data_IF_280815013437
#
_entry.id   IF_280815013437
#
_cell.length_a   1.000
_cell.length_b   1.000
_cell.length_c   1.000
_cell.angle_alpha   90.00
_cell.angle_beta   90.00
_cell.angle_gamma   90.00
#
_symmetry.space_group_name_H-M   'P 1'
#
loop_
_entity.id
_entity.type
_entity.pdbx_description
1 polymer ?
#
# COMPACT_ATOMS: atom_id res chain seq x y z
N UNK A 1 -31.96 -55.29 -26.78
CA UNK A 1 -31.21 -55.17 -25.64
C UNK A 1 -30.28 -54.36 -25.72
N UNK A 2 -30.31 -53.69 -25.03
CA UNK A 2 -29.63 -52.86 -24.06
C UNK A 2 -30.03 -51.18 -23.45
N UNK A 3 -30.19 -51.50 -21.85
CA UNK A 3 -30.83 -50.36 -21.49
C UNK A 3 -30.60 -49.16 -20.92
N UNK A 4 -32.12 -48.05 -21.33
CA UNK A 4 -31.88 -46.77 -20.63
C UNK A 4 -31.76 -46.45 -18.91
N UNK A 5 -30.66 -45.74 -18.61
CA UNK A 5 -30.61 -45.69 -17.62
C UNK A 5 -31.09 -44.00 -17.47
N UNK A 6 -32.30 -43.88 -17.22
CA UNK A 6 -32.89 -42.58 -16.30
C UNK A 6 -32.49 -42.89 -15.00
N UNK A 7 -31.62 -41.88 -14.54
CA UNK A 7 -32.06 -41.82 -12.86
C UNK A 7 -32.10 -40.95 -12.65
N UNK A 8 -33.63 -40.54 -11.65
CA UNK A 8 -34.06 -39.43 -11.44
C UNK A 8 -33.28 -39.23 -10.08
N UNK A 9 -33.29 -38.14 -9.69
CA UNK A 9 -33.99 -37.06 -8.68
C UNK A 9 -33.15 -37.48 -7.15
N UNK A 10 -32.99 -36.24 -6.79
CA UNK A 10 -33.30 -35.86 -5.02
C UNK A 10 -32.98 -34.43 -4.71
N UNK A 11 -33.92 -33.49 -4.78
CA UNK A 11 -33.89 -32.17 -4.75
C UNK A 11 -34.20 -32.16 -2.83
N UNK A 12 -33.04 -32.03 -2.14
CA UNK A 12 -33.09 -31.74 -1.01
C UNK A 12 -33.28 -29.95 -0.95
N UNK A 13 -34.83 -30.03 -0.37
CA UNK A 13 -34.96 -28.59 -0.19
C UNK A 13 -35.28 -29.14 1.45
N UNK A 14 -34.08 -28.75 2.61
CA UNK A 14 -34.20 -28.23 3.67
C UNK A 14 -35.24 -26.77 3.99
N UNK A 15 -35.84 -26.07 4.30
CA UNK A 15 -36.39 -25.25 5.04
C UNK A 15 -36.29 -24.96 6.17
N UNK A 16 -35.23 -23.93 6.81
CA UNK A 16 -34.67 -23.49 8.30
C UNK A 16 -35.87 -21.91 7.67
N UNK A 17 -36.79 -22.15 9.14
CA UNK A 17 -37.48 -21.38 9.46
C UNK A 17 -37.12 -19.82 9.34
N UNK A 18 -38.43 -18.90 9.55
CA UNK A 18 -37.55 -17.48 9.33
C UNK A 18 -38.76 -16.87 10.87
N UNK A 19 -37.95 -16.44 11.93
CA UNK A 19 -38.22 -16.15 13.12
C UNK A 19 -38.11 -14.93 13.05
N UNK A 20 -39.05 -14.37 12.77
CA UNK A 20 -39.79 -12.73 13.06
C UNK A 20 -39.80 -12.81 14.62
N UNK A 21 -38.91 -12.19 15.09
CA UNK A 21 -39.24 -11.19 16.65
C UNK A 21 -39.30 -9.68 16.46
N UNK A 22 -40.70 -9.40 16.65
CA UNK A 22 -41.02 -8.35 17.05
C UNK A 22 -41.17 -7.64 18.71
N UNK A 23 -40.71 -6.80 18.83
CA UNK A 23 -41.01 -6.28 20.09
C UNK A 23 -39.65 -6.22 20.76
N UNK A 24 -39.09 -5.09 21.62
CA UNK A 24 -39.72 -3.87 22.18
C UNK A 24 -39.03 -3.18 22.35
N UNK A 25 -39.57 -1.76 21.82
CA UNK A 25 -38.95 -0.55 23.09
C UNK A 25 -39.10 -0.67 24.06
N UNK A 26 -37.94 -0.38 24.99
CA UNK A 26 -37.97 0.17 26.48
C UNK A 26 -37.39 1.58 26.89
N UNK A 27 -38.11 2.15 26.40
CA UNK A 27 -38.52 3.98 27.09
C UNK A 27 -38.22 3.95 28.74
N UNK A 28 -36.99 4.44 29.20
CA UNK A 28 -36.83 4.48 30.68
C UNK A 28 -36.22 5.84 30.64
N UNK A 29 -36.75 6.75 31.53
CA UNK A 29 -36.77 7.93 31.33
C UNK A 29 -35.68 8.76 32.44
N UNK A 30 -35.33 10.27 32.32
CA UNK A 30 -34.48 10.97 32.87
C UNK A 30 -34.61 10.87 34.34
N UNK A 31 -33.97 11.28 35.17
CA UNK A 31 -33.78 11.73 36.48
C UNK A 31 -33.22 13.15 37.03
N UNK A 32 -33.18 14.05 36.74
CA UNK A 32 -32.40 15.34 37.11
C UNK A 32 -32.55 15.44 38.58
N UNK A 33 -31.25 16.03 38.83
CA UNK A 33 -31.01 17.11 40.41
C UNK A 33 -30.16 16.25 41.35
N UNK A 34 -28.88 16.56 41.70
CA UNK A 34 -28.38 17.26 42.85
C UNK A 34 -26.69 17.39 42.80
N UNK A 35 -25.82 18.91 42.70
CA UNK A 35 -24.69 18.90 43.00
C UNK A 35 -24.66 19.20 44.82
N UNK A 36 -23.71 19.48 45.20
CA UNK A 36 -22.41 20.13 45.29
C UNK A 36 -21.28 18.95 46.28
N UNK A 37 -20.20 19.18 45.53
CA UNK A 37 -18.64 19.95 46.56
C UNK A 37 -17.71 19.62 45.76
N UNK A 38 -17.39 20.65 46.17
CA UNK A 38 -15.76 21.10 45.37
C UNK A 38 -14.55 20.47 46.83
N UNK A 39 -13.01 19.76 46.50
CA UNK A 39 -12.05 20.33 47.33
C UNK A 39 -11.11 20.70 46.77
N UNK A 40 -10.78 21.56 47.17
CA UNK A 40 -9.50 22.44 46.83
C UNK A 40 -8.12 21.52 47.02
N UNK A 41 -7.21 21.51 46.23
CA UNK A 41 -5.87 21.43 46.26
C UNK A 41 -4.70 21.12 44.96
N UNK A 42 -4.26 21.83 44.73
CA UNK A 42 -2.97 22.22 45.36
C UNK A 42 -1.71 22.78 44.06
N UNK A 43 -1.02 23.91 44.70
CA UNK A 43 0.23 24.68 43.50
C UNK A 43 0.73 23.70 42.66
N UNK A 44 0.30 23.97 41.55
CA UNK A 44 2.15 24.49 40.77
C UNK A 44 2.86 25.37 40.46
N UNK A 45 3.81 25.08 41.84
CA UNK A 45 5.33 26.43 41.43
C UNK A 45 6.11 26.26 40.12
N UNK A 46 5.79 27.01 39.72
CA UNK A 46 7.05 27.66 38.43
C UNK A 46 8.00 27.72 39.63
N UNK A 47 9.49 26.36 38.96
CA UNK A 47 10.93 27.03 39.19
C UNK A 47 11.25 27.12 38.28
N UNK A 48 12.36 27.89 38.40
CA UNK A 48 13.68 28.47 37.62
C UNK A 48 14.87 27.62 37.27
N UNK A 49 15.26 27.63 36.37
CA UNK A 49 16.97 27.40 36.09
C UNK A 49 17.20 26.15 36.67
N UNK A 50 17.96 25.22 36.17
CA UNK A 50 18.52 24.27 35.74
C UNK A 50 18.76 23.20 34.61
N UNK A 51 19.89 23.70 34.11
CA UNK A 51 20.47 23.38 33.22
C UNK A 51 21.26 22.51 32.99
N UNK A 52 21.22 21.09 33.17
CA UNK A 52 22.19 20.23 33.20
C UNK A 52 22.68 19.60 31.33
N UNK A 53 23.76 19.77 31.07
CA UNK A 53 24.34 19.09 30.05
C UNK A 53 24.65 17.79 30.36
N UNK A 54 24.59 16.99 29.18
CA UNK A 54 25.02 16.10 28.91
C UNK A 54 26.64 16.36 28.95
N UNK A 55 27.07 14.95 29.63
CA UNK A 55 29.10 15.41 29.57
C UNK A 55 29.20 14.61 28.45
N UNK A 56 29.93 15.04 27.26
CA UNK A 56 30.57 14.97 26.22
C UNK A 56 31.84 14.91 26.93
N UNK A 57 32.09 13.53 27.13
CA UNK A 57 33.93 13.30 27.27
C UNK A 57 34.55 13.07 25.64
N UNK A 58 34.85 14.27 25.21
CA UNK A 58 35.87 14.43 23.98
C UNK A 58 36.68 13.11 23.48
N UNK A 59 36.46 12.42 22.59
CA UNK A 59 37.58 11.71 22.08
C UNK A 59 38.85 12.23 21.42
N UNK A 60 40.06 12.04 22.39
CA UNK A 60 40.97 12.33 21.67
C UNK A 60 41.30 12.01 20.25
N UNK A 61 41.61 13.38 19.26
CA UNK A 61 42.51 13.33 18.16
C UNK A 61 43.52 12.55 17.97
N UNK A 62 43.98 11.38 17.28
CA UNK A 62 45.05 11.12 16.80
C UNK A 62 44.55 11.12 15.43
N UNK A 63 45.69 11.86 14.76
CA UNK A 63 46.76 11.84 13.54
C UNK A 63 46.29 10.56 12.42
N UNK A 64 46.38 11.36 11.54
CA UNK A 64 47.20 10.94 10.24
C UNK A 64 47.38 12.43 9.69
N UNK A 65 48.26 12.77 9.54
CA UNK A 65 48.70 14.23 8.44
C UNK A 65 49.62 13.13 7.58
N UNK A 66 49.96 13.11 6.71
CA UNK A 66 50.47 13.22 5.38
C UNK A 66 50.14 13.69 4.38
N UNK A 67 50.28 15.04 4.17
CA UNK A 67 50.65 16.18 2.96
C UNK A 67 52.12 15.88 2.63
N UNK A 68 52.45 16.22 1.57
CA UNK A 68 53.85 16.73 1.31
C UNK A 68 53.30 17.98 0.59
N UNK A 69 54.01 19.43 0.75
CA UNK A 69 53.86 20.49 0.57
C UNK A 69 54.64 20.93 -0.99
N UNK A 70 53.70 21.63 -1.65
CA UNK A 70 54.96 22.93 -2.65
C UNK A 70 55.43 22.27 -4.01
N UNK A 71 55.18 23.79 -4.75
CA UNK A 71 55.40 24.72 -6.15
C UNK A 71 55.70 23.53 -7.20
N UNK A 72 54.81 24.65 -8.02
CA UNK A 72 54.86 25.04 -9.31
C UNK A 72 56.33 24.85 -10.00
N UNK A 73 56.17 25.04 -11.34
CA UNK A 73 55.52 25.69 -12.63
C UNK A 73 56.04 25.62 -14.07
N UNK A 74 55.82 26.54 -14.99
CA UNK A 74 54.76 25.81 -16.18
C UNK A 74 55.46 25.40 -17.76
N UNK A 75 54.58 24.77 -18.87
CA UNK A 75 54.91 24.66 -19.92
C UNK A 75 53.80 24.10 -20.85
N UNK A 76 53.18 24.93 -21.89
CA UNK A 76 53.46 24.65 -23.48
C UNK A 76 52.13 23.63 -23.71
N UNK A 77 50.97 24.46 -24.42
CA UNK A 77 50.18 24.06 -25.54
C UNK A 77 50.23 23.27 -25.91
N UNK A 78 49.10 21.90 -26.49
CA UNK A 78 48.34 21.47 -27.62
C UNK A 78 46.87 21.72 -27.86
N UNK A 79 46.30 22.50 -28.55
CA UNK A 79 44.65 22.20 -28.48
C UNK A 79 44.19 20.66 -29.37
N UNK A 80 43.50 20.43 -28.38
CA UNK A 80 42.33 19.37 -29.42
C UNK A 80 41.04 19.80 -28.86
N UNK A 81 40.27 19.73 -29.70
CA UNK A 81 38.98 20.09 -29.91
C UNK A 81 38.28 18.49 -29.39
N UNK A 82 37.74 18.52 -28.37
CA UNK A 82 36.87 17.12 -27.95
C UNK A 82 35.73 17.60 -27.24
N UNK A 83 34.64 17.77 -27.76
CA UNK A 83 33.38 18.02 -26.93
C UNK A 83 33.52 16.84 -26.01
N UNK A 84 33.63 16.78 -24.80
CA UNK A 84 32.91 16.04 -24.24
C UNK A 84 31.49 16.47 -23.70
N UNK A 85 30.59 15.28 -24.39
CA UNK A 85 29.08 15.25 -24.20
C UNK A 85 29.59 14.69 -22.99
N UNK A 86 28.70 15.08 -21.89
CA UNK A 86 28.22 14.81 -20.49
C UNK A 86 27.02 13.66 -21.26
N UNK A 87 27.14 12.33 -20.57
CA UNK A 87 26.07 11.77 -20.82
C UNK A 87 25.20 12.06 -20.03
N UNK A 88 24.18 13.13 -20.57
CA UNK A 88 22.94 13.22 -20.11
C UNK A 88 22.47 12.11 -19.36
N UNK A 89 22.25 11.42 -18.20
CA UNK A 89 21.75 10.49 -17.63
C UNK A 89 20.25 10.65 -17.89
N UNK A 90 19.87 10.18 -19.20
CA UNK A 90 18.49 9.96 -19.71
C UNK A 90 17.81 8.91 -18.78
N UNK A 91 17.43 9.16 -17.28
CA UNK A 91 15.96 8.98 -16.44
C UNK A 91 15.13 8.31 -17.55
N UNK A 92 15.29 7.19 -18.16
CA UNK A 92 14.36 6.28 -19.44
C UNK A 92 13.45 6.14 -18.51
N UNK A 93 12.36 7.31 -18.38
CA UNK A 93 11.16 6.89 -17.90
C UNK A 93 10.62 5.45 -18.90
N UNK A 94 10.06 4.58 -17.68
CA UNK A 94 9.80 3.12 -18.74
C UNK A 94 8.71 3.58 -19.93
N UNK A 95 8.95 3.15 -21.48
CA UNK A 95 7.64 3.95 -22.11
C UNK A 95 6.40 3.15 -21.88
N UNK A 96 5.63 3.37 -21.58
CA UNK A 96 4.30 2.76 -21.29
C UNK A 96 3.45 2.35 -22.70
N UNK A 97 4.02 1.34 -23.32
CA UNK A 97 3.10 0.55 -24.44
C UNK A 97 3.53 -0.86 -25.32
N UNK A 98 4.50 -1.60 -24.50
CA UNK A 98 4.66 -2.66 -25.23
C UNK A 98 4.86 -3.77 -24.26
N UNK A 99 3.95 -3.81 -23.70
CA UNK A 99 4.15 -4.71 -22.30
C UNK A 99 3.12 -6.37 -22.91
N UNK A 100 3.29 -6.81 -21.73
CA UNK A 100 2.26 -8.68 -21.93
C UNK A 100 0.59 -7.55 -21.20
N UNK A 101 -0.39 -7.97 -21.60
CA UNK A 101 -1.61 -7.82 -20.95
C UNK A 101 -1.91 -8.77 -20.04
N UNK A 102 -2.28 -8.78 -18.58
CA UNK A 102 -2.91 -9.93 -17.79
C UNK A 102 -4.09 -9.25 -17.83
N UNK A 103 -5.17 -9.89 -18.10
CA UNK A 103 -6.77 -9.82 -17.90
C UNK A 103 -7.41 -10.81 -17.06
N UNK A 104 -7.87 -10.58 -15.49
CA UNK A 104 -8.99 -11.99 -15.18
C UNK A 104 -10.30 -11.01 -14.60
N UNK A 105 -11.27 -12.14 -15.47
CA UNK A 105 -12.63 -11.70 -15.54
C UNK A 105 -13.26 -12.10 -14.26
N UNK A 106 -12.59 -12.58 -13.36
CA UNK A 106 -13.11 -13.04 -12.32
C UNK A 106 -13.20 -12.11 -11.41
N UNK A 107 -12.07 -11.52 -11.45
CA UNK A 107 -11.64 -10.02 -10.41
C UNK A 107 -11.92 -8.34 -11.36
N UNK A 108 -12.21 -8.78 -12.82
CA UNK A 108 -12.83 -7.45 -13.60
C UNK A 108 -11.95 -6.51 -13.61
N UNK A 109 -10.33 -6.85 -13.91
CA UNK A 109 -9.27 -5.96 -14.21
C UNK A 109 -8.47 -6.43 -14.78
N UNK A 110 -7.67 -5.40 -15.95
CA UNK A 110 -6.17 -5.77 -16.56
C UNK A 110 -5.56 -4.51 -16.36
N UNK A 111 -4.24 -4.93 -16.28
CA UNK A 111 -2.97 -4.53 -16.16
C UNK A 111 -1.81 -4.65 -17.12
N UNK A 112 -0.96 -4.09 -17.92
CA UNK A 112 0.16 -4.27 -18.78
C UNK A 112 1.34 -4.20 -17.84
N UNK A 113 2.45 -5.11 -18.31
CA UNK A 113 3.45 -5.26 -17.75
C UNK A 113 4.55 -6.00 -18.79
N UNK A 114 6.23 -5.54 -18.31
CA UNK A 114 6.92 -5.55 -19.02
C UNK A 114 6.79 -7.48 -19.80
N UNK A 115 7.52 -7.56 -21.06
CA UNK A 115 7.52 -9.01 -21.41
C UNK A 115 8.25 -10.05 -20.39
N UNK A 116 9.78 -9.82 -19.53
CA UNK A 116 10.17 -10.32 -18.97
C UNK A 116 9.97 -10.44 -17.52
N UNK A 117 9.15 -9.83 -16.79
CA UNK A 117 8.67 -9.86 -15.86
C UNK A 117 8.14 -11.16 -15.30
N UNK A 118 8.05 -11.67 -14.12
CA UNK A 118 7.50 -12.80 -13.73
C UNK A 118 6.13 -12.28 -12.89
N UNK A 119 5.31 -13.38 -13.52
CA UNK A 119 3.55 -13.02 -12.81
C UNK A 119 2.93 -14.30 -12.20
N UNK A 120 2.43 -14.32 -10.93
CA UNK A 120 2.14 -15.30 -9.69
C UNK A 120 0.72 -14.40 -8.67
N UNK A 121 0.41 -15.65 -9.03
CA UNK A 121 -1.03 -15.28 -8.00
C UNK A 121 -0.30 -15.88 -6.57
N UNK A 122 -0.77 -15.01 -5.21
CA UNK A 122 -0.29 -15.49 -3.99
C UNK A 122 -1.15 -16.25 -3.51
N UNK A 123 -0.70 -17.48 -3.18
CA UNK A 123 -1.70 -18.60 -2.32
C UNK A 123 -2.67 -18.42 -1.04
N UNK A 124 -3.38 -18.98 -0.54
CA UNK A 124 -4.55 -19.06 0.02
C UNK A 124 -3.88 -18.82 1.27
N UNK A 125 -2.79 -19.57 1.53
CA UNK A 125 -2.57 -19.72 2.82
C UNK A 125 -2.02 -17.96 3.71
N UNK A 126 -0.99 -17.51 2.27
CA UNK A 126 -0.46 -16.64 2.40
C UNK A 126 -1.54 -15.08 2.39
N UNK A 127 -2.81 -15.29 1.91
CA UNK A 127 -3.71 -14.23 1.77
C UNK A 127 -4.68 -14.25 3.20
N UNK A 128 -4.64 -15.38 4.14
CA UNK A 128 -5.13 -15.50 5.00
C UNK A 128 -4.85 -15.00 6.44
N UNK A 129 -3.31 -14.43 6.42
CA UNK A 129 -2.51 -13.92 7.37
C UNK A 129 -2.73 -12.40 7.39
N UNK A 130 -3.34 -12.18 5.97
CA UNK A 130 -3.56 -10.19 6.00
C UNK A 130 -4.86 -10.18 6.71
N UNK A 131 -4.95 -8.43 6.88
CA UNK A 131 -5.72 -7.92 7.72
C UNK A 131 -6.16 -6.74 6.52
N UNK A 132 -7.11 -6.37 5.89
CA UNK A 132 -8.27 -7.11 5.81
C UNK A 132 -7.82 -8.45 5.01
N UNK A 133 -8.40 -9.40 4.96
CA UNK A 133 -8.26 -11.18 4.02
C UNK A 133 -8.96 -10.19 2.77
N UNK A 134 -7.53 -10.39 1.71
CA UNK A 134 -8.04 -10.67 0.34
C UNK A 134 -8.78 -12.04 0.08
N UNK A 135 -9.19 -11.55 -1.48
CA UNK A 135 -10.02 -12.90 -2.13
C UNK A 135 -8.83 -13.60 -3.22
N UNK A 136 -7.76 -12.56 -3.30
CA UNK A 136 -6.72 -12.68 -4.46
C UNK A 136 -5.66 -12.10 -3.91
N UNK A 137 -4.44 -12.13 -4.67
CA UNK A 137 -3.05 -11.15 -4.39
C UNK A 137 -2.67 -11.16 -6.00
N UNK A 138 -2.05 -10.58 -6.75
CA UNK A 138 -1.24 -10.94 -8.24
C UNK A 138 0.14 -10.09 -8.02
N UNK A 139 1.07 -10.78 -8.05
CA UNK A 139 2.26 -10.09 -8.00
C UNK A 139 3.36 -10.15 -9.66
N UNK A 140 3.62 -8.71 -9.60
CA UNK A 140 4.42 -8.66 -10.69
C UNK A 140 5.70 -8.32 -10.22
N UNK A 141 6.77 -8.99 -10.62
CA UNK A 141 7.94 -9.17 -10.48
C UNK A 141 9.44 -9.27 -11.45
N UNK A 142 10.40 -8.10 -11.46
CA UNK A 142 11.27 -8.02 -11.94
C UNK A 142 12.30 -9.90 -12.22
N UNK A 143 12.81 -9.99 -13.51
CA UNK A 143 13.26 -11.64 -13.38
C UNK A 143 14.69 -11.44 -12.36
N UNK A 144 15.05 -10.67 -11.80
CA UNK A 144 16.13 -10.41 -11.50
C UNK A 144 15.94 -11.31 -9.63
N UNK A 145 15.01 -10.78 -9.06
CA UNK A 145 14.27 -10.28 -7.91
C UNK A 145 13.39 -11.69 -8.11
N UNK A 146 12.52 -11.95 -9.26
CA UNK A 146 11.95 -13.25 -9.45
C UNK A 146 12.98 -14.85 -9.60
N UNK A 147 14.24 -14.47 -10.10
CA UNK A 147 15.33 -15.80 -9.66
C UNK A 147 16.57 -15.96 -8.43
N UNK A 148 15.85 -14.88 -7.30
CA UNK A 148 16.56 -14.96 -5.99
C UNK A 148 16.57 -16.09 -5.51
N UNK A 149 17.15 -16.61 -4.92
CA UNK A 149 17.31 -17.74 -3.70
C UNK A 149 15.68 -16.74 -2.19
N UNK A 150 15.80 -15.76 -2.78
CA UNK A 150 15.03 -15.37 -1.18
C UNK A 150 13.73 -14.24 -1.70
N UNK A 151 13.42 -15.19 -3.40
CA UNK A 151 12.34 -13.88 -4.43
C UNK A 151 11.19 -14.21 -3.64
N UNK A 152 10.80 -14.96 -2.30
CA UNK A 152 9.44 -14.70 -1.55
C UNK A 152 9.70 -13.96 -0.48
N UNK A 153 10.96 -13.80 -0.11
CA UNK A 153 10.64 -12.40 0.74
C UNK A 153 11.16 -10.64 0.35
N UNK A 154 11.67 -10.69 -1.38
CA UNK A 154 11.98 -9.60 -1.99
C UNK A 154 10.33 -9.01 -1.93
N UNK A 155 10.30 -7.47 -2.01
CA UNK A 155 8.74 -6.69 -2.17
C UNK A 155 8.96 -6.75 -3.76
N UNK A 156 7.21 -7.26 -4.57
CA UNK A 156 6.76 -7.41 -6.18
C UNK A 156 6.86 -5.69 -6.11
N UNK A 157 7.26 -5.36 -7.66
CA UNK A 157 7.14 -4.74 -7.98
C UNK A 157 6.23 -3.51 -8.16
N UNK A 158 4.72 -4.77 -8.45
CA UNK A 158 3.87 -4.78 -8.09
C UNK A 158 2.87 -5.36 -7.54
N UNK A 159 1.91 -5.35 -6.42
CA UNK A 159 1.41 -6.03 -6.06
C UNK A 159 -0.18 -5.60 -6.15
N UNK A 160 -1.32 -6.33 -6.51
CA UNK A 160 -2.29 -6.25 -6.63
C UNK A 160 -3.24 -6.74 -5.51
N UNK A 161 -3.59 -6.52 -4.55
CA UNK A 161 -5.10 -7.05 -3.92
C UNK A 161 -6.51 -6.79 -4.29
N UNK A 162 -7.26 -7.96 -4.22
CA UNK A 162 -8.76 -8.08 -4.32
C UNK A 162 -9.09 -8.41 -3.28
N UNK A 163 -10.43 -7.28 -2.97
CA UNK A 163 -11.19 -7.71 -1.57
C UNK A 163 -13.01 -7.45 -1.85
N UNK A 164 -13.55 -7.86 -1.59
CA UNK A 164 -15.36 -8.23 -1.71
C UNK A 164 -15.58 -6.67 -1.29
N UNK A 165 -16.25 -5.93 -1.78
CA UNK A 165 -16.83 -4.86 -1.22
C UNK A 165 -17.87 -4.86 -0.41
N UNK A 166 -18.36 -6.03 -0.61
CA UNK A 166 -19.60 -6.02 0.75
C UNK A 166 -20.47 -5.14 0.25
N UNK A 167 -20.98 -4.67 1.58
CA UNK A 167 -22.47 -3.69 1.57
C UNK A 167 -21.94 -2.20 1.76
N UNK A 168 -20.47 -2.23 1.82
CA UNK A 168 -19.84 -0.52 1.90
C UNK A 168 -20.49 0.11 0.50
N UNK A 169 -21.19 1.41 0.92
CA UNK A 169 -21.76 2.22 -0.36
C UNK A 169 -20.91 3.03 -0.89
N UNK A 170 -19.30 3.22 -0.72
CA UNK A 170 -18.20 3.85 -0.94
C UNK A 170 -17.16 3.36 -1.03
N UNK A 171 -16.26 3.77 -1.64
CA UNK A 171 -14.59 3.30 -1.20
C UNK A 171 -14.11 3.70 -0.03
N UNK A 172 -14.24 5.43 0.36
CA UNK A 172 -13.99 5.91 1.43
C UNK A 172 -14.67 4.72 2.72
N UNK A 173 -15.44 4.57 2.89
CA UNK A 173 -17.04 4.01 3.57
C UNK A 173 -16.61 2.44 4.12
N UNK A 174 -15.51 2.02 2.81
CA UNK A 174 -15.21 0.80 2.57
C UNK A 174 -13.67 0.30 3.50
N UNK A 175 -12.67 1.66 3.00
CA UNK A 175 -11.71 2.03 4.00
C UNK A 175 -11.49 2.20 5.40
N UNK A 176 -12.55 2.92 5.76
CA UNK A 176 -12.93 2.86 7.07
C UNK A 176 -13.30 2.00 7.99
N UNK A 177 -14.11 1.07 7.29
CA UNK A 177 -14.55 -0.27 8.06
C UNK A 177 -13.43 -1.39 8.36
N UNK A 178 -12.53 -1.33 7.58
CA UNK A 178 -11.13 -2.08 7.68
C UNK A 178 -10.76 -1.35 8.04
N UNK A 179 -10.60 -0.04 8.98
CA UNK A 179 -9.58 0.69 9.85
C UNK A 179 -8.48 0.92 9.00
N UNK A 180 -8.55 0.97 7.49
CA UNK A 180 -7.76 1.56 7.02
C UNK A 180 -7.21 3.22 6.88
N UNK A 181 -8.60 4.03 7.24
CA UNK A 181 -8.35 5.39 7.24
C UNK A 181 -9.07 5.37 8.68
N UNK A 182 -9.11 6.48 9.20
CA UNK A 182 -9.76 6.97 10.31
C UNK A 182 -11.20 6.84 10.21
N UNK A 183 -12.00 6.36 11.01
CA UNK A 183 -13.36 6.21 11.10
C UNK A 183 -14.74 7.74 11.33
N UNK A 184 -13.45 9.22 11.62
CA UNK A 184 -13.69 9.96 12.09
C UNK A 184 -14.08 10.92 10.82
N UNK A 185 -13.27 10.47 9.07
CA UNK A 185 -13.34 10.74 8.00
C UNK A 185 -12.45 11.97 7.76
N UNK A 186 -11.30 12.10 8.81
CA UNK A 186 -9.96 12.66 8.74
C UNK A 186 -9.40 11.84 8.11
N UNK A 187 -8.83 12.38 7.01
CA UNK A 187 -8.46 12.00 5.37
C UNK A 187 -7.11 11.87 5.56
N UNK A 188 -6.33 10.92 6.15
CA UNK A 188 -4.85 10.62 5.66
C UNK A 188 -4.67 9.93 3.89
N UNK A 189 -6.03 10.02 3.20
CA UNK A 189 -6.18 9.25 1.78
C UNK A 189 -6.14 10.75 1.31
N UNK A 190 -5.21 10.83 -0.21
CA UNK A 190 -5.28 11.65 -1.05
C UNK A 190 -6.20 11.08 -2.11
N UNK A 191 -7.29 12.04 -2.80
CA UNK A 191 -7.39 11.59 -4.18
C UNK A 191 -6.28 11.32 -4.84
N UNK A 192 -6.80 10.25 -6.17
CA UNK A 192 -5.72 10.18 -7.49
C UNK A 192 -6.64 10.01 -8.54
N UNK A 193 -6.03 10.21 -9.91
CA UNK A 193 -6.27 10.19 -10.98
C UNK A 193 -5.28 9.31 -11.94
N UNK A 194 -5.96 8.59 -12.49
CA UNK A 194 -4.80 7.93 -13.97
C UNK A 194 -5.72 7.50 -14.54
N UNK A 195 -5.11 7.55 -15.96
CA UNK A 195 -6.08 7.27 -17.30
C UNK A 195 -7.41 6.52 -17.25
N UNK A 196 -7.33 5.17 -16.70
CA UNK A 196 -8.54 4.81 -16.88
C UNK A 196 -9.15 4.23 -15.13
N UNK A 197 -8.53 5.10 -14.36
CA UNK A 197 -9.04 4.68 -12.51
C UNK A 197 -8.83 6.14 -12.05
N UNK A 198 -9.70 6.25 -11.10
CA UNK A 198 -9.85 7.19 -9.95
C UNK A 198 -9.75 6.44 -8.74
N UNK A 199 -9.19 7.03 -7.57
CA UNK A 199 -9.52 6.52 -6.11
C UNK A 199 -9.01 7.18 -5.30
N UNK A 200 -8.29 6.55 -3.90
CA UNK A 200 -7.78 7.36 -3.21
C UNK A 200 -6.26 6.42 -2.77
N UNK A 201 -5.35 7.06 -3.15
CA UNK A 201 -4.02 7.30 -2.50
C UNK A 201 -3.83 7.17 -0.68
N UNK A 202 -3.48 6.05 -0.01
CA UNK A 202 -3.12 5.93 1.25
C UNK A 202 -1.42 5.57 1.89
N UNK A 203 -1.07 6.53 2.53
CA UNK A 203 0.60 6.05 3.12
C UNK A 203 0.49 5.80 4.61
N UNK A 204 1.38 5.12 4.65
CA UNK A 204 1.44 4.97 6.14
C UNK A 204 2.50 5.87 6.91
N UNK A 205 2.14 6.21 7.77
CA UNK A 205 2.61 7.41 8.44
C UNK A 205 3.22 7.04 9.37
N UNK A 206 3.52 5.32 9.68
CA UNK A 206 4.17 5.30 10.91
C UNK A 206 5.81 4.82 10.50
N UNK A 207 6.02 4.77 9.01
CA UNK A 207 7.38 4.68 8.76
C UNK A 207 8.30 5.47 8.05
N UNK A 208 9.80 5.68 8.78
CA UNK A 208 11.06 6.58 7.89
C UNK A 208 10.34 6.46 6.32
N UNK A 209 10.15 5.60 5.64
CA UNK A 209 9.62 5.59 4.19
C UNK A 209 8.26 5.20 4.13
N UNK A 210 7.36 5.70 4.23
CA UNK A 210 6.01 5.38 3.93
C UNK A 210 5.78 4.68 2.39
N UNK A 211 5.61 3.06 2.60
CA UNK A 211 4.85 2.67 1.57
C UNK A 211 3.02 3.33 0.95
N UNK A 212 3.27 3.46 -0.05
CA UNK A 212 1.36 4.14 -0.21
C UNK A 212 0.90 3.22 -0.53
N UNK A 213 -0.27 2.97 -1.46
CA UNK A 213 -1.05 2.18 -1.65
C UNK A 213 -1.98 2.79 -2.01
N UNK A 214 -2.41 2.15 -3.49
CA UNK A 214 -4.07 2.85 -4.20
C UNK A 214 -5.12 2.14 -4.33
N UNK A 215 -6.05 2.36 -3.86
CA UNK A 215 -7.48 2.09 -3.75
C UNK A 215 -7.93 2.53 -4.34
N UNK A 216 -8.83 1.44 -5.70
CA UNK A 216 -9.82 1.56 -6.73
C UNK A 216 -10.85 1.07 -5.79
N UNK A 217 -12.08 1.58 -6.44
CA UNK A 217 -13.81 0.66 -6.53
C UNK A 217 -13.81 -0.08 -8.00
N UNK A 218 -14.27 -1.27 -7.98
CA UNK A 218 -14.80 -1.94 -9.10
C UNK A 218 -16.62 -1.79 -8.59
N UNK A 219 -17.30 -2.87 -8.90
CA UNK A 219 -18.46 -2.97 -9.41
C UNK A 219 -18.93 -3.69 -7.29
N UNK A 220 -17.91 -5.43 -7.59
CA UNK A 220 -18.31 -6.12 -6.58
C UNK A 220 -16.36 -6.10 -6.23
N UNK A 221 -15.78 -5.07 -6.43
CA UNK A 221 -14.52 -5.23 -5.64
C UNK A 221 -14.06 -4.06 -4.84
N UNK A 222 -12.92 -3.85 -4.23
CA UNK A 222 -12.02 -3.01 -3.84
C UNK A 222 -10.42 -3.49 -4.44
N UNK A 223 -10.03 -3.05 -5.15
CA UNK A 223 -8.23 -3.09 -5.31
C UNK A 223 -7.39 -2.19 -4.38
N UNK A 224 -6.36 -3.05 -3.76
CA UNK A 224 -5.21 -2.15 -3.41
C UNK A 224 -4.11 -2.40 -4.26
N UNK A 225 -3.40 -1.67 -4.90
CA UNK A 225 -2.69 -1.25 -5.88
C UNK A 225 -1.51 -0.82 -4.84
N UNK A 226 -0.51 -1.95 -5.14
CA UNK A 226 1.24 -1.75 -4.08
C UNK A 226 2.14 -1.77 -5.18
N UNK A 227 2.53 -0.51 -5.55
CA UNK A 227 3.79 -0.55 -6.52
C UNK A 227 4.82 0.11 -5.17
N UNK A 228 6.03 -0.86 -6.07
CA UNK A 228 7.52 -0.99 -4.78
C UNK A 228 8.72 -0.33 -5.74
N UNK A 229 8.42 -0.27 -6.59
CA UNK A 229 9.50 0.36 -7.87
C UNK A 229 8.60 1.48 -8.54
N UNK A 230 9.73 2.13 -9.46
CA UNK A 230 9.36 2.61 -10.52
C UNK A 230 8.37 2.06 -12.07
N UNK A 231 8.83 0.89 -12.44
CA UNK A 231 7.97 -0.18 -13.20
C UNK A 231 6.67 -0.46 -12.32
N UNK A 232 6.73 -0.85 -11.31
CA UNK A 232 5.45 -1.02 -10.41
C UNK A 232 4.34 0.31 -10.57
N UNK A 233 4.84 1.75 -10.62
CA UNK A 233 4.54 2.80 -10.91
C UNK A 233 3.75 2.49 -12.14
N UNK A 234 4.53 2.39 -13.19
CA UNK A 234 4.32 2.17 -14.68
C UNK A 234 3.31 1.54 -14.79
N UNK A 235 3.16 0.33 -14.42
CA UNK A 235 2.36 -1.09 -14.39
C UNK A 235 1.08 -0.04 -14.05
N UNK A 236 0.80 0.01 -12.69
CA UNK A 236 -0.20 0.83 -12.49
C UNK A 236 -0.79 1.72 -13.35
N UNK A 237 -0.05 2.66 -13.96
CA UNK A 237 -0.79 3.74 -14.85
C UNK A 237 -1.42 3.04 -16.15
N UNK A 238 -1.68 2.00 -16.24
CA UNK A 238 -1.68 1.03 -17.30
C UNK A 238 -3.31 -0.01 -16.61
N UNK A 239 -3.52 0.03 -15.15
CA UNK A 239 -4.48 -0.63 -14.30
C UNK A 239 -5.51 -0.07 -14.78
N UNK A 240 -6.57 -1.30 -15.55
CA UNK A 240 -8.28 -0.71 -15.93
C UNK A 240 -8.93 -1.33 -15.41
N UNK A 241 -10.03 -1.23 -15.10
CA UNK A 241 -11.09 -1.80 -15.19
C UNK A 241 -12.40 -2.46 -16.25
N UNK A 242 -12.86 -3.89 -15.62
CA UNK A 242 -13.09 -4.71 -17.06
C UNK A 242 -14.70 -4.57 -16.37
N UNK A 243 -15.57 -4.06 -17.46
CA UNK A 243 -16.94 -4.13 -17.03
C UNK A 243 -17.52 -5.51 -16.64
#
# INVERSE_FOLDING_TARGET
MRAKHCVMLAMMIVGLPIIVACGQASENAASAAAQPATPTAAGVVSNTDGEVMPDVTPIPDREQTAQPPGQSEPGAAATSEGAIEDPEEQTQQPEPGTGKVYADNTYKFSVAYPHDFAFHTQPVEKLAALEPKPAAAFVFMNPVSAASDVAELEPADLEIRTYMAGQSASLEAWLALNGLVPADGSVPGKPFRKAHVSGVEVCASTMIAPGCSYFVRGSAWVYQLIPATLEGEAMLDTFMLIP
#
